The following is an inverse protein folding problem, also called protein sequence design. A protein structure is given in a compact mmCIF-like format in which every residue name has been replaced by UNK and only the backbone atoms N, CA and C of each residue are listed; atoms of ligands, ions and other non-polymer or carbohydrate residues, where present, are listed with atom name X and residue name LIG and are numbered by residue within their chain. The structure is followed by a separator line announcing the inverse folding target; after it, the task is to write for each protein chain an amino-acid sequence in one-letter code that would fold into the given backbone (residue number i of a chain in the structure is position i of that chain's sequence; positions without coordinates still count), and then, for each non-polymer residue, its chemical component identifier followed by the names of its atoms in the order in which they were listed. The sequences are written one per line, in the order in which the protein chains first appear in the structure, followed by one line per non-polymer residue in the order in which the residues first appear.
data_IF_277318297512
#
_entry.id   IF_277318297512
#
_cell.length_a   1.000
_cell.length_b   1.000
_cell.length_c   1.000
_cell.angle_alpha   90.00
_cell.angle_beta   90.00
_cell.angle_gamma   90.00
#
_symmetry.space_group_name_H-M   'P 1'
#
loop_
_entity.id
_entity.type
_entity.pdbx_description
1 polymer ?
#
# COMPACT_ATOMS: atom_id res chain seq x y z
N UNK A 1 2.34 -2.11 5.99
CA UNK A 1 3.33 -2.40 6.30
C UNK A 1 3.88 -0.73 6.26
N UNK A 2 3.12 0.05 6.48
CA UNK A 2 3.46 1.31 7.13
C UNK A 2 1.97 1.74 8.01
N UNK A 3 1.81 0.90 9.46
CA UNK A 3 0.60 1.72 9.75
C UNK A 3 1.33 2.87 10.36
N UNK A 4 0.73 3.56 10.45
CA UNK A 4 1.04 5.53 11.03
C UNK A 4 0.30 5.08 12.15
N UNK A 5 0.86 4.73 13.07
CA UNK A 5 0.93 5.13 14.61
C UNK A 5 1.18 5.88 15.27
N UNK A 6 0.99 6.24 16.52
CA UNK A 6 0.75 7.10 17.44
C UNK A 6 2.18 7.25 17.77
N UNK A 7 2.77 6.22 17.99
CA UNK A 7 4.22 5.53 18.35
C UNK A 7 5.06 6.30 17.37
N UNK A 8 4.91 5.66 16.27
CA UNK A 8 5.63 6.42 15.07
C UNK A 8 5.50 7.57 15.14
N UNK A 9 4.43 8.41 14.78
CA UNK A 9 4.74 9.76 15.14
C UNK A 9 5.48 10.25 16.47
N UNK A 10 5.72 9.43 16.97
CA UNK A 10 6.52 10.28 18.40
C UNK A 10 7.72 10.16 18.19
N UNK A 11 8.25 8.60 17.43
CA UNK A 11 9.76 8.01 17.07
C UNK A 11 10.76 9.37 15.71
N UNK A 12 9.34 9.55 14.74
CA UNK A 12 9.45 10.68 13.89
C UNK A 12 9.64 12.21 14.36
N UNK A 13 8.98 12.17 15.03
CA UNK A 13 9.02 13.63 16.00
C UNK A 13 10.07 13.39 16.97
N UNK A 14 11.04 12.64 17.66
CA UNK A 14 12.33 12.70 18.27
C UNK A 14 13.37 12.71 17.18
N UNK A 15 13.17 11.85 15.86
CA UNK A 15 14.07 11.84 15.37
C UNK A 15 14.54 13.45 14.46
N UNK A 16 13.43 13.95 14.50
CA UNK A 16 13.53 15.22 13.58
C UNK A 16 13.48 16.36 14.56
N UNK A 17 13.45 16.19 15.72
CA UNK A 17 13.94 17.06 16.76
C UNK A 17 15.76 17.71 16.78
N UNK A 18 15.85 15.88 17.05
CA UNK A 18 17.79 15.39 16.41
C UNK A 18 18.21 15.57 15.62
N UNK A 19 17.80 15.60 14.68
CA UNK A 19 18.26 16.13 12.88
C UNK A 19 18.22 17.82 12.62
N UNK A 20 17.03 18.04 13.12
CA UNK A 20 17.04 19.75 12.57
C UNK A 20 16.88 20.53 13.83
N UNK A 21 16.97 20.08 14.87
CA UNK A 21 16.89 20.79 16.07
C UNK A 21 15.50 21.31 16.49
N UNK A 22 14.92 21.56 18.02
CA UNK A 22 13.75 21.68 18.76
C UNK A 22 13.55 22.91 17.91
N UNK A 23 14.25 23.70 17.70
CA UNK A 23 13.73 25.53 17.43
C UNK A 23 13.81 25.99 16.23
N UNK A 24 13.99 25.17 15.50
CA UNK A 24 13.74 25.32 13.89
C UNK A 24 12.96 24.18 13.21
N UNK A 25 12.65 23.31 13.99
CA UNK A 25 11.19 22.43 13.76
C UNK A 25 9.93 22.88 13.59
N UNK A 26 9.49 23.69 14.49
CA UNK A 26 8.26 24.43 14.31
C UNK A 26 8.13 25.73 13.40
N UNK A 27 9.48 26.36 13.00
CA UNK A 27 9.62 27.34 12.05
C UNK A 27 9.35 26.22 10.78
N UNK A 28 9.82 25.31 9.98
CA UNK A 28 9.97 24.20 9.17
C UNK A 28 8.15 23.65 8.89
N UNK A 29 7.57 23.36 10.08
CA UNK A 29 6.85 22.90 10.52
C UNK A 29 5.35 23.97 9.58
N UNK A 30 5.64 25.10 10.38
CA UNK A 30 4.84 26.42 9.97
C UNK A 30 4.90 27.00 7.92
N UNK A 31 6.00 26.93 7.28
CA UNK A 31 6.29 26.66 5.95
C UNK A 31 5.93 25.70 5.68
N UNK A 32 6.11 24.05 6.11
CA UNK A 32 4.99 23.20 5.36
C UNK A 32 3.91 23.21 5.50
N UNK A 33 3.10 24.14 6.41
CA UNK A 33 1.83 23.86 6.52
C UNK A 33 1.30 25.01 5.80
N UNK A 34 2.28 26.41 5.49
CA UNK A 34 2.06 27.51 4.69
C UNK A 34 1.54 27.03 3.19
N UNK A 35 2.82 26.11 2.81
CA UNK A 35 2.81 25.51 1.36
C UNK A 35 1.29 24.55 1.25
N UNK A 36 1.44 23.55 1.88
CA UNK A 36 -0.05 22.37 2.24
C UNK A 36 -0.99 23.41 1.68
N UNK A 37 -1.11 24.26 3.36
CA UNK A 37 -2.89 25.56 2.82
C UNK A 37 -2.85 26.18 1.84
N UNK A 38 -2.18 26.60 1.44
CA UNK A 38 -1.81 27.41 -0.03
C UNK A 38 -2.19 26.57 -1.47
N UNK A 39 -1.25 25.65 -1.11
CA UNK A 39 -1.80 24.03 -2.31
C UNK A 39 -3.30 23.62 -2.09
N UNK A 40 -3.49 23.44 -0.95
CA UNK A 40 -5.10 22.48 -0.49
C UNK A 40 -6.31 23.79 -1.41
N UNK A 41 -5.77 25.07 -1.26
CA UNK A 41 -7.26 26.21 -1.46
C UNK A 41 -7.45 26.27 -2.90
N UNK A 42 -5.70 26.50 -3.41
CA UNK A 42 -5.57 26.51 -5.08
C UNK A 42 -6.28 25.29 -5.48
N UNK A 43 -6.31 23.90 -5.35
CA UNK A 43 -6.16 22.30 -5.61
C UNK A 43 -8.34 22.37 -5.34
N UNK A 44 -8.53 23.13 -4.29
CA UNK A 44 -10.21 23.84 -3.74
C UNK A 44 -10.69 24.39 -4.72
N UNK A 45 -10.00 25.25 -5.50
CA UNK A 45 -10.63 26.75 -6.54
C UNK A 45 -11.09 26.12 -7.65
N UNK A 46 -9.70 25.34 -8.18
CA UNK A 46 -9.66 24.53 -9.74
C UNK A 46 -10.65 23.33 -9.55
N UNK A 47 -10.99 22.73 -8.58
CA UNK A 47 -12.41 22.05 -8.47
C UNK A 47 -12.93 22.68 -8.66
N UNK A 48 -13.76 23.48 -7.86
CA UNK A 48 -14.34 24.31 -8.10
C UNK A 48 -14.71 25.00 -9.50
N UNK A 49 -14.34 25.25 -10.44
CA UNK A 49 -13.82 25.87 -11.19
C UNK A 49 -14.40 24.68 -12.51
N UNK A 50 -13.75 23.27 -12.75
CA UNK A 50 -13.55 22.65 -13.02
C UNK A 50 -14.90 22.10 -12.74
N UNK A 51 -15.38 21.77 -11.60
CA UNK A 51 -17.17 21.74 -11.21
C UNK A 51 -18.08 22.34 -11.72
N UNK A 52 -17.63 23.65 -12.29
CA UNK A 52 -18.71 24.97 -13.48
C UNK A 52 -18.56 24.77 -14.60
N UNK A 53 -17.83 24.20 -15.41
CA UNK A 53 -17.55 23.68 -16.49
C UNK A 53 -17.68 22.34 -17.06
N UNK A 54 -17.67 21.34 -15.83
CA UNK A 54 -17.51 19.90 -16.24
C UNK A 54 -18.58 19.12 -15.61
N UNK A 55 -19.88 19.65 -15.89
CA UNK A 55 -21.12 19.19 -15.19
C UNK A 55 -21.79 18.22 -15.85
N UNK A 56 -21.00 17.58 -17.36
CA UNK A 56 -21.47 16.33 -18.21
C UNK A 56 -20.35 15.18 -18.37
N UNK A 57 -20.29 14.42 -17.66
CA UNK A 57 -20.39 13.19 -18.07
C UNK A 57 -18.68 12.50 -17.52
N UNK A 58 -17.99 13.51 -18.24
CA UNK A 58 -16.44 13.12 -18.30
C UNK A 58 -15.52 12.86 -16.90
N UNK A 59 -15.11 13.22 -15.43
CA UNK A 59 -14.94 12.67 -14.85
C UNK A 59 -15.65 11.69 -13.86
N UNK A 60 -17.19 11.02 -14.18
CA UNK A 60 -17.52 9.64 -13.80
C UNK A 60 -16.00 8.79 -14.82
N UNK A 61 -16.34 8.96 -15.80
CA UNK A 61 -15.68 7.94 -16.71
C UNK A 61 -13.82 7.75 -16.13
N UNK A 62 -13.56 8.60 -15.27
CA UNK A 62 -12.27 8.52 -15.07
C UNK A 62 -11.91 8.24 -13.69
N UNK A 63 -13.39 8.32 -12.36
CA UNK A 63 -13.55 8.09 -11.20
C UNK A 63 -13.77 6.35 -11.59
N UNK A 64 -14.69 6.05 -12.49
CA UNK A 64 -15.10 4.63 -12.88
C UNK A 64 -13.94 4.11 -12.83
N UNK A 65 -12.94 3.82 -14.03
CA UNK A 65 -11.61 4.01 -14.82
C UNK A 65 -11.02 3.58 -13.89
N UNK A 66 -10.57 4.55 -12.55
CA UNK A 66 -9.62 4.36 -11.67
C UNK A 66 -10.13 3.06 -10.55
N UNK A 67 -11.42 3.04 -10.43
CA UNK A 67 -12.08 2.11 -9.86
C UNK A 67 -11.86 0.88 -10.23
N UNK A 68 -12.14 0.42 -11.64
CA UNK A 68 -11.89 -0.87 -12.39
C UNK A 68 -10.29 -0.69 -11.87
N UNK A 69 -9.21 -0.13 -11.87
CA UNK A 69 -8.02 -0.42 -12.01
C UNK A 69 -7.55 -1.12 -10.30
N UNK A 70 -8.62 0.10 -9.29
CA UNK A 70 -7.99 -0.42 -7.88
C UNK A 70 -8.94 -1.79 -7.69
N UNK A 71 -9.75 -2.30 -8.51
CA UNK A 71 -10.65 -3.63 -7.94
C UNK A 71 -9.90 -4.91 -8.92
N UNK A 72 -9.32 -4.45 -9.95
CA UNK A 72 -7.89 -5.66 -10.63
C UNK A 72 -6.88 -5.73 -9.91
N UNK A 73 -6.57 -4.83 -9.40
CA UNK A 73 -5.26 -4.82 -8.51
C UNK A 73 -5.36 -5.25 -7.25
N UNK A 74 -6.70 -5.55 -6.70
CA UNK A 74 -7.13 -5.79 -5.55
C UNK A 74 -7.23 -7.34 -5.83
N UNK A 75 -7.68 -8.13 -6.78
CA UNK A 75 -8.07 -9.37 -7.11
C UNK A 75 -7.04 -10.03 -7.57
N UNK A 76 -5.51 -9.33 -8.37
CA UNK A 76 -4.46 -9.79 -8.39
C UNK A 76 -3.54 -10.69 -7.13
N UNK A 77 -3.69 -9.27 -5.90
CA UNK A 77 -2.95 -9.44 -4.69
C UNK A 77 -3.80 -10.40 -4.13
N UNK A 78 -4.83 -10.50 -4.36
CA UNK A 78 -5.71 -11.33 -3.16
C UNK A 78 -5.59 -12.93 -3.70
N UNK A 79 -5.38 -13.10 -5.07
CA UNK A 79 -5.09 -14.27 -6.07
C UNK A 79 -3.38 -14.53 -5.76
N UNK A 80 -2.86 -13.66 -5.56
CA UNK A 80 -1.09 -14.23 -5.55
C UNK A 80 -0.97 -14.23 -3.69
N UNK A 81 -1.92 -13.11 -3.10
CA UNK A 81 -2.11 -13.84 -1.77
C UNK A 81 -2.64 -15.77 -1.40
N UNK A 82 -3.51 -15.55 -2.16
CA UNK A 82 -3.69 -17.16 -1.55
C UNK A 82 -2.74 -18.17 -2.67
N UNK A 83 -2.23 -18.04 -3.58
CA UNK A 83 -1.03 -18.81 -4.35
C UNK A 83 0.01 -18.78 -2.89
N UNK A 84 0.08 -17.25 -2.58
CA UNK A 84 1.25 -17.79 -1.69
C UNK A 84 1.21 -18.95 -0.20
N UNK A 85 -0.09 -18.43 0.37
CA UNK A 85 -0.67 -19.04 1.48
C UNK A 85 -0.87 -20.60 1.18
N UNK A 86 -0.58 -20.96 0.03
CA UNK A 86 -1.21 -22.64 -0.23
C UNK A 86 0.53 -23.35 -0.09
N UNK A 87 1.05 -22.76 -0.23
CA UNK A 87 2.78 -22.95 -0.38
C UNK A 87 3.47 -23.81 0.93
N UNK A 88 2.87 -23.24 1.89
CA UNK A 88 2.93 -24.35 3.38
C UNK A 88 2.42 -25.28 3.77
N UNK A 89 1.37 -25.69 2.79
CA UNK A 89 0.43 -26.86 3.23
C UNK A 89 0.97 -28.12 1.39
N UNK A 90 1.11 -27.08 0.85
CA UNK A 90 2.44 -27.84 -0.36
C UNK A 90 3.09 -28.60 -0.05
N UNK A 91 4.23 -27.77 0.75
CA UNK A 91 5.39 -28.33 1.79
C UNK A 91 5.34 -29.36 3.13
N UNK A 92 4.03 -29.43 3.75
CA UNK A 92 4.04 -30.05 4.13
C UNK A 92 3.59 -32.08 3.85
N UNK A 93 2.33 -31.64 2.28
CA UNK A 93 2.30 -32.52 1.76
C UNK A 93 3.29 -33.44 1.05
N UNK A 94 4.52 -32.76 0.67
CA UNK A 94 5.47 -33.39 -0.08
C UNK A 94 6.26 -33.33 1.27
N UNK A 95 6.59 -33.11 2.48
CA UNK A 95 7.65 -33.94 3.33
C UNK A 95 6.85 -35.18 3.70
N UNK A 96 5.71 -35.16 3.88
CA UNK A 96 4.79 -36.82 4.36
C UNK A 96 4.96 -37.45 3.20
N UNK A 97 5.07 -37.14 2.27
CA UNK A 97 5.44 -38.76 0.84
C UNK A 97 6.86 -38.61 0.97
N UNK A 98 8.01 -38.01 1.69
CA UNK A 98 9.44 -38.47 1.38
C UNK A 98 9.80 -38.85 2.44
N UNK A 99 8.67 -39.20 3.46
CA UNK A 99 8.86 -39.98 4.84
C UNK A 99 8.33 -41.36 4.86
N UNK A 100 8.30 -41.48 4.18
CA UNK A 100 7.65 -43.31 4.14
C UNK A 100 8.17 -43.94 2.84
N UNK A 101 8.77 -44.94 3.59
CA UNK A 101 10.26 -45.72 3.51
C UNK A 101 9.80 -46.40 1.82
N UNK A 102 10.65 -46.38 0.75
CA UNK A 102 10.52 -46.81 -0.13
C UNK A 102 11.74 -47.97 -0.08
N UNK A 103 11.04 -49.32 0.28
CA UNK A 103 11.57 -50.43 -0.04
C UNK A 103 12.13 -50.96 -1.65
N UNK A 104 13.86 -51.39 -1.58
CA UNK A 104 14.60 -50.93 -2.87
C UNK A 104 13.42 -52.77 -3.92
N UNK A 105 12.79 -52.60 -5.00
CA UNK A 105 12.45 -53.84 -5.48
C UNK A 105 13.52 -54.03 -6.59
N UNK A 106 14.19 -55.24 -6.51
CA UNK A 106 15.20 -55.65 -7.30
C UNK A 106 14.29 -56.28 -8.53
N UNK A 107 14.72 -55.86 -9.86
CA UNK A 107 14.47 -56.87 -11.26
C UNK A 107 14.21 -58.16 -11.18
N UNK A 108 13.94 -58.92 -11.80
CA UNK A 108 14.10 -60.69 -12.67
C UNK A 108 14.49 -60.32 -14.09
N UNK A 109 15.34 -60.47 -14.44
CA UNK A 109 15.29 -61.62 -15.71
C UNK A 109 15.71 -63.13 -15.78
#
# INVERSE_FOLDING_TARGET
MFEIGFSELILVGLVSLLVIGPERLPKVARVAGFWIGKTRNMVSNFKAEIKHELETEEIRQIMLEQSGIKMEVTKALDEAVDSVNAIPSSIEQNLQQAVAPQKPQHDPE
#
